data_IF_276780681781
#
_entry.id   IF_276780681781
#
_cell.length_a   1.000
_cell.length_b   1.000
_cell.length_c   1.000
_cell.angle_alpha   90.00
_cell.angle_beta   90.00
_cell.angle_gamma   90.00
#
_symmetry.space_group_name_H-M   'P 1'
#
loop_
_entity.id
_entity.type
_entity.pdbx_description
1 polymer ?
#
# COMPACT_ATOMS: atom_id res chain seq x y z
N UNK A 1 -6.13 20.66 -0.52
CA UNK A 1 -5.90 20.19 -1.78
C UNK A 1 -7.50 19.05 -2.30
N UNK A 2 -7.80 18.06 -1.69
CA UNK A 2 -9.04 17.61 -2.68
C UNK A 2 -9.83 18.50 -2.61
N UNK A 3 -10.73 19.28 -1.77
CA UNK A 3 -11.53 20.35 -1.96
C UNK A 3 -11.36 21.44 -2.59
N UNK A 4 -10.11 21.60 -2.68
CA UNK A 4 -10.24 22.45 -4.05
C UNK A 4 -10.21 22.39 -5.28
N UNK A 5 -9.79 20.96 -5.45
CA UNK A 5 -9.20 20.36 -6.83
C UNK A 5 -10.93 20.56 -7.24
N UNK A 6 -11.81 19.86 -6.46
CA UNK A 6 -13.64 19.56 -6.40
C UNK A 6 -13.84 21.20 -6.46
N UNK A 7 -13.49 21.99 -6.11
CA UNK A 7 -13.92 23.51 -6.12
C UNK A 7 -13.92 23.90 -7.85
N UNK A 8 -12.62 23.45 -7.62
CA UNK A 8 -11.95 24.47 -9.27
C UNK A 8 -12.51 23.63 -10.52
N UNK A 9 -12.74 22.44 -10.41
CA UNK A 9 -13.94 21.73 -11.78
C UNK A 9 -15.49 22.31 -11.75
N UNK A 10 -15.43 22.69 -10.71
CA UNK A 10 -16.83 23.46 -10.83
C UNK A 10 -17.91 22.46 -9.88
N UNK A 11 -17.69 21.17 -9.13
CA UNK A 11 -19.02 20.63 -8.41
C UNK A 11 -18.96 21.11 -6.87
N UNK A 12 -19.76 21.06 -6.64
CA UNK A 12 -20.52 21.14 -5.17
C UNK A 12 -20.41 20.23 -4.10
N UNK A 13 -20.38 20.95 -3.28
CA UNK A 13 -20.17 20.06 -1.10
C UNK A 13 -18.76 19.46 -1.34
N UNK A 14 -19.03 18.52 -0.76
CA UNK A 14 -17.74 17.79 0.33
C UNK A 14 -16.93 17.03 -1.06
N UNK A 15 -15.76 16.90 -0.92
CA UNK A 15 -15.14 16.09 -2.06
C UNK A 15 -15.89 14.70 -2.06
N UNK A 16 -15.51 13.91 -0.66
CA UNK A 16 -16.55 12.81 -0.92
C UNK A 16 -17.71 12.59 -1.26
N UNK A 17 -18.59 13.45 -1.32
CA UNK A 17 -20.11 13.33 -2.40
C UNK A 17 -19.91 13.93 -3.73
N UNK A 18 -18.96 15.32 -3.95
CA UNK A 18 -18.69 15.26 -5.41
C UNK A 18 -18.57 13.72 -6.24
N UNK A 19 -17.19 13.38 -5.66
CA UNK A 19 -16.83 12.46 -6.30
C UNK A 19 -17.97 11.43 -6.86
N UNK A 20 -18.84 11.48 -6.21
CA UNK A 20 -20.28 10.27 -6.45
C UNK A 20 -21.19 11.35 -7.77
N UNK A 21 -20.97 12.13 -8.14
CA UNK A 21 -22.01 12.70 -9.04
C UNK A 21 -20.82 13.26 -10.23
N UNK A 22 -19.52 13.29 -10.06
CA UNK A 22 -18.79 13.35 -10.65
C UNK A 22 -18.80 12.52 -12.38
N UNK A 23 -18.52 13.12 -13.14
CA UNK A 23 -18.37 12.17 -14.73
C UNK A 23 -17.19 11.31 -14.51
N UNK A 24 -17.60 10.04 -15.28
CA UNK A 24 -16.13 9.25 -15.62
C UNK A 24 -14.54 10.02 -15.84
N UNK A 25 -14.57 10.61 -16.75
CA UNK A 25 -13.40 11.80 -17.14
C UNK A 25 -13.01 12.42 -15.80
N UNK A 26 -14.07 13.18 -15.27
CA UNK A 26 -12.97 13.78 -14.00
C UNK A 26 -12.81 13.42 -13.06
N UNK A 27 -13.84 12.18 -12.53
CA UNK A 27 -13.02 11.15 -11.64
C UNK A 27 -11.86 10.16 -11.54
N UNK A 28 -11.35 10.11 -13.24
CA UNK A 28 -10.34 8.97 -13.49
C UNK A 28 -9.14 10.17 -13.35
N UNK A 29 -9.58 11.45 -13.62
CA UNK A 29 -8.23 12.62 -13.65
C UNK A 29 -7.86 12.70 -12.02
N UNK A 30 -8.81 12.65 -11.18
CA UNK A 30 -9.48 12.99 -9.96
C UNK A 30 -8.39 11.72 -9.08
N UNK A 31 -8.82 10.64 -9.60
CA UNK A 31 -7.84 9.36 -8.75
C UNK A 31 -6.59 9.47 -9.39
N UNK A 32 -6.13 9.57 -9.97
CA UNK A 32 -4.85 9.31 -11.01
C UNK A 32 -4.10 10.56 -10.68
N UNK A 33 -4.41 11.85 -10.10
CA UNK A 33 -3.92 13.01 -9.65
C UNK A 33 -3.60 12.59 -7.93
N UNK A 34 -4.44 12.10 -7.42
CA UNK A 34 -4.33 12.16 -6.09
C UNK A 34 -3.84 10.80 -5.31
N UNK A 35 -3.74 9.84 -6.18
CA UNK A 35 -2.84 8.37 -5.79
C UNK A 35 -1.66 8.75 -6.52
N UNK A 36 -1.28 9.40 -7.61
CA UNK A 36 0.12 9.99 -7.79
C UNK A 36 0.42 10.59 -7.08
N UNK A 37 0.32 11.90 -6.38
CA UNK A 37 0.93 12.62 -5.27
C UNK A 37 1.05 11.93 -4.05
N UNK A 38 0.09 11.04 -4.00
CA UNK A 38 0.64 10.08 -2.19
C UNK A 38 1.49 9.22 -2.66
N UNK A 39 1.50 8.73 -3.64
CA UNK A 39 2.90 7.70 -4.40
C UNK A 39 4.33 8.63 -4.10
N UNK A 40 4.08 10.03 -4.53
CA UNK A 40 5.23 10.39 -4.53
C UNK A 40 5.67 11.12 -3.23
N UNK A 41 4.72 11.51 -2.45
CA UNK A 41 5.09 11.69 -0.60
C UNK A 41 6.04 10.27 -0.48
N UNK A 42 5.05 9.26 -0.59
CA UNK A 42 5.39 8.40 0.48
C UNK A 42 7.14 7.57 -0.27
N UNK A 43 7.49 7.86 -1.55
CA UNK A 43 8.52 7.81 -1.96
C UNK A 43 9.71 8.72 -1.30
N UNK A 44 9.30 9.78 -0.46
CA UNK A 44 10.09 10.61 0.22
C UNK A 44 10.90 10.11 1.13
N UNK A 45 10.36 8.79 1.74
CA UNK A 45 10.89 8.54 2.78
C UNK A 45 11.39 9.51 4.05
N UNK A 46 9.74 10.68 3.87
CA UNK A 46 9.25 10.90 5.38
C UNK A 46 8.78 10.33 6.85
N UNK A 47 8.92 10.73 8.06
CA UNK A 47 8.35 9.69 8.86
C UNK A 47 9.74 9.15 9.40
N UNK A 48 8.87 7.79 10.60
CA UNK A 48 9.71 7.44 10.93
C UNK A 48 10.65 6.33 10.29
N UNK A 49 10.27 5.73 9.64
CA UNK A 49 11.25 4.22 8.54
C UNK A 49 11.25 3.23 9.52
N UNK A 50 10.28 3.04 10.34
CA UNK A 50 10.64 1.88 11.12
C UNK A 50 11.10 0.58 10.40
N UNK A 51 10.42 0.19 8.64
CA UNK A 51 10.78 -0.79 8.16
C UNK A 51 12.03 -0.60 7.49
N UNK A 52 12.97 0.70 7.49
CA UNK A 52 14.32 0.50 7.00
C UNK A 52 15.15 -0.57 8.05
N UNK A 53 14.84 -0.57 8.84
CA UNK A 53 15.45 -1.31 10.07
C UNK A 53 14.98 -3.01 9.63
N UNK A 54 16.25 -3.48 8.70
CA UNK A 54 15.96 -5.13 7.94
C UNK A 54 15.30 -5.85 8.68
N UNK A 55 15.29 -6.10 10.01
CA UNK A 55 14.52 -7.03 10.80
C UNK A 55 12.99 -6.38 11.08
N UNK A 56 12.89 -5.36 10.87
CA UNK A 56 11.39 -5.36 10.96
C UNK A 56 11.20 -5.54 9.98
N UNK A 57 11.60 -5.28 8.54
CA UNK A 57 11.20 -5.75 6.91
C UNK A 57 10.52 -6.97 7.30
N UNK A 58 11.96 -7.47 7.72
CA UNK A 58 11.95 -9.47 7.66
C UNK A 58 10.64 -9.36 8.29
N UNK A 59 10.14 -8.89 9.50
CA UNK A 59 9.13 -9.84 10.56
C UNK A 59 7.68 -9.23 9.41
N UNK A 60 7.58 -8.38 8.75
CA UNK A 60 6.67 -7.90 7.86
C UNK A 60 6.57 -8.78 7.10
N UNK A 61 7.69 -9.07 5.83
CA UNK A 61 7.46 -10.39 4.66
C UNK A 61 7.12 -11.77 5.32
N UNK A 62 8.20 -11.87 6.81
CA UNK A 62 7.67 -13.61 7.40
C UNK A 62 6.11 -13.46 8.17
N UNK A 63 5.45 -11.98 8.22
CA UNK A 63 3.84 -12.29 8.26
C UNK A 63 3.15 -12.13 7.32
N UNK A 64 3.45 -11.83 5.69
CA UNK A 64 2.84 -11.93 4.80
C UNK A 64 3.22 -12.72 4.26
N UNK A 65 3.93 -14.05 4.28
CA UNK A 65 4.09 -15.20 3.67
C UNK A 65 3.41 -16.25 4.67
N UNK A 66 3.06 -16.12 6.19
CA UNK A 66 2.89 -17.20 7.21
C UNK A 66 1.55 -18.22 6.65
N UNK A 67 0.77 -17.03 5.92
CA UNK A 67 -0.40 -18.28 5.49
C UNK A 67 -0.60 -18.32 3.99
N UNK A 68 0.45 -17.94 3.66
CA UNK A 68 0.88 -18.18 1.69
C UNK A 68 -0.01 -19.70 1.83
N UNK A 69 -0.47 -19.52 0.44
CA UNK A 69 -1.66 -20.99 -0.36
C UNK A 69 -1.92 -21.53 0.76
N UNK A 70 -2.13 -20.82 1.74
CA UNK A 70 -3.76 -21.91 2.82
C UNK A 70 -4.94 -20.53 3.16
N UNK A 71 -4.73 -19.36 3.33
CA UNK A 71 -5.69 -18.46 3.45
C UNK A 71 -5.59 -17.35 2.57
N UNK A 72 -4.75 -17.29 1.36
CA UNK A 72 -4.83 -16.43 0.25
C UNK A 72 -3.62 -16.89 -0.61
N UNK A 73 -3.45 -16.10 -1.75
CA UNK A 73 -2.25 -16.29 -2.46
C UNK A 73 -1.07 -15.05 -2.46
N UNK A 74 -0.34 -15.62 -1.87
CA UNK A 74 0.44 -13.88 -1.86
C UNK A 74 1.32 -13.95 -3.16
N UNK A 75 1.33 -12.42 -3.84
CA UNK A 75 1.62 -12.18 -5.16
C UNK A 75 3.21 -11.52 -4.85
N UNK A 76 3.69 -10.46 -5.80
CA UNK A 76 4.90 -9.51 -5.49
C UNK A 76 4.64 -9.03 -4.57
N UNK A 77 5.35 -8.69 -3.51
CA UNK A 77 5.35 -7.44 -2.85
C UNK A 77 6.66 -6.42 -2.38
N UNK A 78 6.69 -5.52 -2.09
CA UNK A 78 8.16 -4.56 -1.51
C UNK A 78 7.80 -4.08 -0.43
N UNK A 79 8.42 -4.36 0.44
CA UNK A 79 8.57 -3.33 1.79
C UNK A 79 10.05 -2.74 1.90
N UNK A 80 8.91 -1.06 1.39
CA UNK A 80 9.84 0.08 1.38
C UNK A 80 10.03 0.34 3.20
N UNK A 81 11.07 1.88 3.44
CA UNK A 81 11.39 2.26 4.82
C UNK A 81 10.06 2.33 5.87
N UNK A 82 8.96 3.21 4.75
CA UNK A 82 8.12 3.56 5.59
C UNK A 82 6.53 3.29 5.00
N UNK A 83 6.39 2.30 3.64
CA UNK A 83 5.23 1.59 3.38
C UNK A 83 5.94 0.25 2.88
N UNK A 84 4.57 -0.25 2.43
CA UNK A 84 4.23 -1.51 1.83
C UNK A 84 3.78 -1.60 0.36
N UNK A 85 3.82 -2.16 -0.58
CA UNK A 85 3.29 -2.20 -2.01
C UNK A 85 3.48 -4.08 -2.12
N UNK A 86 2.14 -4.52 -2.07
CA UNK A 86 1.52 -5.77 -2.23
C UNK A 86 0.73 -6.17 -3.39
N UNK A 87 0.36 -7.06 -3.92
CA UNK A 87 -0.38 -7.78 -4.63
C UNK A 87 -0.85 -9.37 -3.71
N UNK A 88 -1.76 -9.53 -3.57
CA UNK A 88 -2.45 -10.90 -3.10
C UNK A 88 -4.05 -11.36 -3.52
N UNK A 89 -4.07 -11.82 -3.61
CA UNK A 89 -5.66 -12.62 -3.68
C UNK A 89 -6.21 -13.57 -2.91
N UNK A 90 -7.73 -13.41 -2.41
CA UNK A 90 -8.45 -13.49 -1.09
C UNK A 90 -9.17 -14.79 -1.65
N UNK A 91 -9.81 -15.79 -1.22
CA UNK A 91 -11.07 -16.24 -2.06
C UNK A 91 -12.07 -15.82 -1.25
N UNK A 92 -12.73 -15.10 -1.01
CA UNK A 92 -13.57 -14.09 -0.16
C UNK A 92 -13.14 -12.76 0.31
N UNK A 93 -14.29 -11.52 0.01
CA UNK A 93 -13.89 -10.23 0.12
C UNK A 93 -13.58 -10.24 1.82
N UNK A 94 -14.68 -11.29 2.71
CA UNK A 94 -14.55 -11.10 4.27
C UNK A 94 -12.98 -11.51 4.80
N UNK A 95 -12.57 -12.69 4.46
CA UNK A 95 -11.25 -12.71 4.09
C UNK A 95 -10.26 -12.18 3.95
N UNK A 96 -10.33 -11.77 3.41
CA UNK A 96 -9.18 -9.93 2.69
C UNK A 96 -9.35 -9.08 4.13
N UNK A 97 -10.39 -8.67 4.49
CA UNK A 97 -10.46 -7.85 5.87
C UNK A 97 -9.76 -8.23 6.69
N UNK A 98 -9.97 -9.47 7.19
CA UNK A 98 -9.78 -10.09 8.51
C UNK A 98 -8.14 -10.57 8.50
N UNK A 99 -7.12 -10.98 7.61
CA UNK A 99 -6.51 -10.82 7.18
C UNK A 99 -5.42 -9.78 7.57
N UNK A 100 -6.04 -8.87 6.29
CA UNK A 100 -5.27 -6.94 6.70
C UNK A 100 -5.21 -6.82 8.01
N UNK A 101 -6.31 -6.43 8.69
CA UNK A 101 -6.39 -6.48 9.99
C UNK A 101 -5.10 -7.29 11.08
N UNK A 102 -5.45 -8.64 10.86
CA UNK A 102 -4.47 -9.46 11.42
C UNK A 102 -2.97 -9.15 11.12
N UNK A 103 -2.54 -8.72 9.80
CA UNK A 103 -1.31 -8.77 8.99
C UNK A 103 -1.09 -7.41 10.24
N UNK A 104 -1.90 -6.06 9.40
CA UNK A 104 -1.39 -4.88 10.81
C UNK A 104 -1.25 -4.88 11.71
N UNK A 105 -2.32 -5.23 13.11
CA UNK A 105 -2.28 -5.68 14.66
C UNK A 105 -0.83 -6.35 14.60
N UNK A 106 -0.45 -7.58 14.16
CA UNK A 106 0.67 -8.65 14.58
C UNK A 106 1.72 -7.98 14.14
N UNK A 107 2.18 -7.22 12.85
CA UNK A 107 3.14 -6.32 12.67
C UNK A 107 3.66 -5.01 13.34
N UNK A 108 2.72 -4.59 13.88
CA UNK A 108 2.51 -3.27 14.77
C UNK A 108 2.74 -3.95 16.16
N UNK A 109 2.51 -4.73 16.87
CA UNK A 109 2.34 -5.68 18.33
C UNK A 109 4.23 -5.60 18.29
N UNK A 110 4.43 -6.57 17.15
CA UNK A 110 5.74 -7.13 17.01
C UNK A 110 7.00 -5.83 17.33
N UNK A 111 6.58 -5.21 15.83
CA UNK A 111 7.88 -3.86 15.93
C UNK A 111 8.03 -3.06 17.10
N UNK A 112 6.73 -2.53 17.54
CA UNK A 112 6.70 -1.89 18.65
C UNK A 112 7.42 -2.22 19.91
N UNK A 113 6.76 -3.71 19.83
CA UNK A 113 7.80 -4.22 21.26
C UNK A 113 9.32 -4.67 21.04
N UNK A 114 9.55 -4.55 19.90
CA UNK A 114 10.81 -4.68 19.80
C UNK A 114 12.06 -3.60 19.80
N UNK A 115 11.09 -2.54 19.42
CA UNK A 115 11.53 -1.15 18.94
C UNK A 115 11.57 -0.10 20.53
N UNK A 116 10.52 -0.85 21.32
CA UNK A 116 10.43 -0.16 22.62
C UNK A 116 9.16 1.19 22.46
N UNK A 117 8.70 1.15 20.92
CA UNK A 117 7.72 2.49 20.59
C UNK A 117 6.54 2.28 21.39
N UNK A 118 6.13 3.18 21.78
CA UNK A 118 4.37 3.01 21.91
C UNK A 118 3.25 3.84 20.63
N UNK A 119 2.45 3.56 20.51
CA UNK A 119 1.40 4.14 19.85
C UNK A 119 0.93 3.16 18.37
N UNK A 120 0.32 3.82 17.56
CA UNK A 120 0.43 3.48 15.98
C UNK A 120 1.07 3.43 15.39
N UNK A 121 1.51 2.04 14.99
CA UNK A 121 2.54 1.78 13.67
C UNK A 121 2.41 2.33 12.33
N UNK A 122 0.79 1.93 11.96
CA UNK A 122 0.35 1.87 10.21
C UNK A 122 -0.77 2.87 10.38
N UNK A 123 -0.47 3.57 9.52
CA UNK A 123 -1.42 4.64 9.42
C UNK A 123 -2.76 4.04 9.02
N UNK A 124 -3.82 4.38 9.39
CA UNK A 124 -4.99 4.42 9.05
C UNK A 124 -5.50 4.50 7.96
N UNK A 125 -6.88 3.50 7.84
CA UNK A 125 -6.92 3.46 6.40
C UNK A 125 -5.73 3.30 5.24
N UNK A 126 -5.97 2.20 5.10
CA UNK A 126 -4.38 1.55 3.56
C UNK A 126 -5.53 1.83 2.22
N UNK A 127 -4.40 2.01 1.00
CA UNK A 127 -4.95 2.11 -0.24
C UNK A 127 -4.83 0.69 -0.54
N UNK A 128 -6.24 0.85 -1.33
CA UNK A 128 -6.78 -0.85 -1.88
C UNK A 128 -7.08 -0.45 -3.32
N UNK A 129 -6.84 -1.62 -4.32
CA UNK A 129 -7.20 -1.39 -5.86
C UNK A 129 -7.41 -2.61 -6.38
N UNK A 130 -8.73 -2.91 -6.79
CA UNK A 130 -9.24 -3.94 -7.30
C UNK A 130 -8.69 -4.31 -8.70
N UNK A 131 -7.62 -5.12 -8.89
CA UNK A 131 -6.95 -5.87 -10.20
C UNK A 131 -8.00 -6.31 -10.76
N UNK A 132 -8.42 -5.74 -12.30
CA UNK A 132 -9.67 -6.06 -13.34
C UNK A 132 -9.10 -7.03 -14.52
N UNK A 133 -7.58 -7.13 -14.69
CA UNK A 133 -7.48 -7.75 -15.98
C UNK A 133 -5.55 -8.06 -15.63
N UNK A 134 -5.54 -8.93 -16.56
CA UNK A 134 -4.00 -9.27 -16.65
C UNK A 134 -3.00 -8.64 -17.00
N UNK A 135 -3.54 -7.40 -18.11
CA UNK A 135 -2.64 -6.43 -18.47
C UNK A 135 -2.04 -5.30 -16.62
N UNK A 136 -3.38 -5.48 -16.29
CA UNK A 136 -2.90 -4.23 -15.11
C UNK A 136 -2.59 -5.45 -14.35
N UNK A 137 -2.46 -6.58 -13.75
CA UNK A 137 -1.48 -7.59 -12.76
C UNK A 137 -0.14 -7.33 -13.28
N UNK A 138 0.13 -7.28 -14.21
CA UNK A 138 1.68 -7.60 -14.80
C UNK A 138 2.18 -5.74 -14.60
N UNK A 139 1.47 -5.08 -15.49
CA UNK A 139 1.80 -3.59 -14.58
C UNK A 139 2.20 -3.21 -13.04
N UNK A 140 1.38 -3.70 -12.74
CA UNK A 140 1.23 -3.19 -10.95
C UNK A 140 2.42 -4.39 -10.30
N UNK A 141 2.67 -5.44 -11.14
CA UNK A 141 3.89 -6.61 -10.54
C UNK A 141 4.77 -5.45 -10.98
N UNK A 142 5.47 -4.91 -11.77
CA UNK A 142 6.36 -3.86 -12.61
C UNK A 142 6.65 -2.94 -11.88
N UNK A 143 5.48 -2.11 -11.15
CA UNK A 143 5.46 -1.45 -10.26
C UNK A 143 5.84 -1.71 -8.64
N UNK A 144 5.87 -2.64 -8.53
CA UNK A 144 6.14 -2.77 -7.12
C UNK A 144 7.99 -3.51 -6.75
N UNK A 145 8.43 -3.86 -8.43
CA UNK A 145 9.71 -4.45 -8.90
C UNK A 145 10.56 -2.88 -8.93
N UNK A 146 9.82 -2.19 -9.68
CA UNK A 146 10.84 -0.87 -10.27
C UNK A 146 10.73 0.52 -9.04
N UNK A 147 9.99 0.47 -7.70
CA UNK A 147 9.32 1.30 -7.05
C UNK A 147 10.63 1.12 -5.89
N UNK A 148 11.27 0.39 -5.33
CA UNK A 148 12.73 0.50 -4.82
C UNK A 148 13.90 1.80 -5.99
N UNK A 149 13.88 1.58 -6.57
CA UNK A 149 14.55 2.11 -7.67
C UNK A 149 13.92 3.68 -7.84
N UNK A 150 12.76 3.46 -8.19
CA UNK A 150 11.96 4.83 -8.16
C UNK A 150 12.21 5.76 -7.31
N UNK A 151 12.24 5.39 -5.65
CA UNK A 151 12.47 5.68 -4.60
C UNK A 151 14.14 6.02 -4.45
N UNK A 152 14.94 5.94 -5.22
CA UNK A 152 16.33 6.15 -5.05
C UNK A 152 17.44 5.11 -3.79
N UNK A 153 16.35 4.14 -3.44
CA UNK A 153 16.85 2.75 -2.70
C UNK A 153 18.01 2.20 -3.10
N UNK A 154 18.81 2.00 -1.98
CA UNK A 154 20.11 0.64 -2.21
C UNK A 154 19.67 -0.52 -1.67
N UNK A 155 19.87 -1.54 -1.87
CA UNK A 155 20.40 -2.98 -1.75
C UNK A 155 20.60 -2.95 0.08
N UNK A 156 19.56 -3.16 1.26
CA UNK A 156 19.42 -3.57 2.31
C UNK A 156 18.46 -2.51 2.90
N UNK A 157 17.91 -1.38 2.41
CA UNK A 157 17.32 -0.41 2.59
C UNK A 157 15.70 -0.75 2.08
N UNK A 158 14.98 -2.24 1.49
CA UNK A 158 14.18 -2.74 1.48
C UNK A 158 14.22 -4.12 1.19
N UNK A 159 12.96 -4.10 1.16
CA UNK A 159 13.03 -5.80 0.59
C UNK A 159 11.87 -6.21 -0.24
N UNK A 160 12.61 -6.70 -1.07
CA UNK A 160 11.44 -7.02 -2.42
C UNK A 160 10.83 -8.76 -2.47
N UNK A 161 9.92 -8.87 -2.61
CA UNK A 161 9.89 -10.83 -3.16
C UNK A 161 9.27 -10.59 -4.24
N UNK A 162 9.63 -11.56 -5.42
CA UNK A 162 8.96 -11.60 -6.67
C UNK A 162 8.43 -12.96 -6.11
N UNK A 163 7.09 -13.22 -6.61
CA UNK A 163 6.31 -14.42 -7.45
C UNK A 163 6.92 -15.50 -8.20
N UNK A 164 7.85 -16.47 -8.08
CA UNK A 164 8.23 -17.45 -9.24
C UNK A 164 7.04 -17.89 -9.65
N UNK A 165 6.85 -18.46 -10.95
CA UNK A 165 5.67 -19.53 -11.53
C UNK A 165 6.04 -20.77 -11.30
#
# INVERSE_FOLDING_TARGET
EKQDWVSRQGYQGPWREAMRTMNSHDRNTFLKHFNRCREEQLDTHYGACELRIPENARLVADSLLFFDGKRYEMGDFVIMPNHVHLLAMFPRPEEMKKTFDSWLHYTAVRINRRTGRKGKLWQQEPFDHLVRSVEQYDYLRKYIADNPLKAGLRAGEFLYRCLEE
#
